data_IF_409967281420
#
_entry.id   IF_409967281420
#
_cell.length_a   1.000
_cell.length_b   1.000
_cell.length_c   1.000
_cell.angle_alpha   90.00
_cell.angle_beta   90.00
_cell.angle_gamma   90.00
#
_symmetry.space_group_name_H-M   'P 1'
#
loop_
_entity.id
_entity.type
_entity.pdbx_description
1 polymer ?
#
# COMPACT_ATOMS: atom_id res chain seq x y z
N UNK A 1 0.12 -4.64 -8.55
CA UNK A 1 -0.50 -3.25 -7.89
C UNK A 1 -1.71 -3.38 -8.55
N UNK A 2 -2.78 -3.40 -7.57
CA UNK A 2 -4.14 -3.19 -7.80
C UNK A 2 -4.61 -3.06 -9.49
N UNK A 3 -4.21 -1.62 -9.30
CA UNK A 3 -4.49 -0.74 -10.53
C UNK A 3 -6.20 -0.29 -10.81
N UNK A 4 -7.31 -0.69 -10.02
CA UNK A 4 -8.42 -0.59 -10.13
C UNK A 4 -9.17 0.40 -9.44
N UNK A 5 -10.28 1.19 -10.05
CA UNK A 5 -10.63 2.63 -9.52
C UNK A 5 -10.92 2.82 -8.15
N UNK A 6 -10.05 3.83 -7.69
CA UNK A 6 -9.75 4.06 -6.43
C UNK A 6 -11.34 4.82 -6.23
N UNK A 7 -11.82 3.97 -4.99
CA UNK A 7 -13.00 4.44 -3.77
C UNK A 7 -12.86 5.50 -3.06
N UNK A 8 -13.89 5.09 -1.90
CA UNK A 8 -13.46 6.57 -1.35
C UNK A 8 -12.94 6.33 0.23
N UNK A 9 -12.28 5.24 0.14
CA UNK A 9 -11.73 4.23 1.30
C UNK A 9 -10.39 5.05 1.47
N UNK A 10 -9.67 5.92 2.46
CA UNK A 10 -8.56 5.34 2.43
C UNK A 10 -7.30 4.67 3.11
N UNK A 11 -5.71 4.38 2.27
CA UNK A 11 -5.61 3.16 1.96
C UNK A 11 -4.50 3.08 3.69
N UNK A 12 -4.62 2.24 3.96
CA UNK A 12 -3.62 2.41 5.40
C UNK A 12 -2.24 1.39 5.25
N UNK A 13 -1.12 1.81 5.88
CA UNK A 13 -0.11 1.07 6.31
C UNK A 13 0.14 0.76 8.05
N UNK A 14 0.83 -0.62 7.87
CA UNK A 14 1.26 -1.31 8.71
C UNK A 14 2.71 -0.22 9.45
N UNK A 15 2.75 -0.41 11.10
CA UNK A 15 4.07 -0.10 11.90
C UNK A 15 5.38 -0.29 10.76
N UNK A 16 5.39 -1.49 10.13
CA UNK A 16 6.88 -1.99 9.40
C UNK A 16 6.62 -0.86 7.94
N UNK A 17 5.92 -0.40 7.26
CA UNK A 17 5.70 0.23 6.12
C UNK A 17 5.41 1.68 6.44
N UNK A 18 5.27 2.19 7.46
CA UNK A 18 5.10 3.44 8.21
C UNK A 18 5.63 4.48 7.12
N UNK A 19 4.96 6.01 6.51
CA UNK A 19 5.44 6.66 5.95
C UNK A 19 6.04 6.60 4.57
N UNK A 20 6.29 5.02 3.98
CA UNK A 20 6.33 5.00 2.92
C UNK A 20 5.30 5.38 1.86
N UNK A 21 5.81 6.26 0.43
CA UNK A 21 5.00 5.98 -0.55
C UNK A 21 4.94 4.83 -0.92
N UNK A 22 3.17 4.43 -1.28
CA UNK A 22 3.14 3.03 -2.13
C UNK A 22 3.87 2.78 -3.76
N UNK A 23 4.53 3.92 -4.54
CA UNK A 23 5.44 3.95 -5.84
C UNK A 23 6.58 3.53 -5.74
N UNK A 24 7.46 4.68 -4.85
CA UNK A 24 8.95 4.75 -4.79
C UNK A 24 9.18 4.45 -3.53
N UNK A 25 8.36 3.77 -2.29
CA UNK A 25 8.82 3.73 -1.34
C UNK A 25 9.70 5.01 -0.48
N UNK A 26 9.51 6.21 -1.38
CA UNK A 26 10.33 7.19 -0.33
C UNK A 26 9.11 7.27 1.11
N UNK A 27 9.96 8.01 1.88
CA UNK A 27 9.45 7.81 3.02
C UNK A 27 9.25 9.73 3.83
N UNK A 28 9.72 10.62 2.40
CA UNK A 28 9.67 12.51 2.37
C UNK A 28 8.23 12.98 2.12
N UNK A 29 8.43 14.17 2.39
CA UNK A 29 7.36 14.75 1.56
C UNK A 29 5.96 14.40 1.25
N UNK A 30 5.11 13.48 2.55
CA UNK A 30 3.84 13.09 1.99
C UNK A 30 2.93 13.95 1.26
N UNK A 31 2.52 14.16 0.32
CA UNK A 31 1.57 15.32 -0.21
C UNK A 31 -0.14 14.71 0.03
N UNK A 32 -0.14 13.62 -0.89
CA UNK A 32 -1.60 13.25 -1.59
C UNK A 32 -2.08 11.71 -0.39
N UNK A 33 -3.27 11.91 -0.18
CA UNK A 33 -3.74 10.77 0.82
C UNK A 33 -3.77 9.66 -0.42
N UNK A 34 -3.84 8.35 0.27
CA UNK A 34 -4.04 7.17 -1.03
C UNK A 34 -5.40 6.92 -0.68
N UNK A 35 -5.92 6.96 -1.90
CA UNK A 35 -7.31 6.02 -2.23
C UNK A 35 -7.02 4.65 -2.27
N UNK A 36 -7.80 3.46 -1.92
CA UNK A 36 -8.07 2.38 -2.30
C UNK A 36 -9.79 2.05 -2.68
N UNK A 37 -9.43 0.93 -4.04
CA UNK A 37 -10.86 0.43 -5.00
C UNK A 37 -11.81 -0.69 -3.74
N UNK A 38 -12.86 -0.30 -3.96
CA UNK A 38 -13.80 -0.93 -2.79
C UNK A 38 -13.37 -2.50 -2.52
N UNK A 39 -12.76 -3.04 -3.53
CA UNK A 39 -12.75 -4.51 -3.52
C UNK A 39 -11.13 -4.66 -2.52
N UNK A 40 -10.91 -4.12 -2.76
CA UNK A 40 -9.86 -4.00 -1.97
C UNK A 40 -9.75 -3.66 -0.57
N UNK A 41 -10.59 -2.86 0.00
CA UNK A 41 -11.23 -2.50 0.83
C UNK A 41 -12.37 -3.23 1.64
N UNK A 42 -12.97 -4.35 1.26
CA UNK A 42 -14.08 -5.73 1.57
C UNK A 42 -13.58 -6.63 2.50
N UNK A 43 -14.11 -7.16 3.53
CA UNK A 43 -14.29 -7.89 4.26
C UNK A 43 -13.36 -8.08 5.08
N UNK A 44 -12.13 -9.09 4.77
CA UNK A 44 -11.13 -9.50 5.83
C UNK A 44 -9.76 -8.06 5.89
N UNK A 45 -9.63 -7.87 4.30
CA UNK A 45 -9.24 -6.65 3.37
C UNK A 45 -9.00 -5.49 3.89
N UNK A 46 -10.33 -5.29 4.64
CA UNK A 46 -10.35 -3.88 5.23
C UNK A 46 -9.55 -3.40 6.14
N UNK A 47 -8.81 -2.32 6.67
CA UNK A 47 -7.70 -1.65 7.13
C UNK A 47 -6.36 -2.66 7.04
N UNK A 48 -6.45 -3.20 6.29
CA UNK A 48 -4.73 -4.10 5.86
C UNK A 48 -3.94 -3.36 5.21
N UNK A 49 -3.01 -3.40 5.71
CA UNK A 49 -1.54 -2.59 4.54
C UNK A 49 -1.57 -2.82 3.13
N UNK A 50 -1.86 -1.44 2.79
CA UNK A 50 -1.64 -1.74 0.65
C UNK A 50 -0.34 -2.11 0.86
N UNK A 51 0.68 -2.53 1.39
CA UNK A 51 2.06 -2.92 0.93
C UNK A 51 2.40 -3.86 0.92
N UNK A 52 2.05 -4.76 2.23
CA UNK A 52 2.72 -5.83 2.68
C UNK A 52 1.38 -6.93 3.51
N UNK A 53 0.31 -6.08 3.47
CA UNK A 53 -1.29 -6.90 4.08
C UNK A 53 -1.25 -7.38 5.77
N UNK A 54 -0.41 -7.01 6.32
CA UNK A 54 -0.46 -7.12 8.09
C UNK A 54 -1.69 -6.04 8.21
N UNK A 55 -1.74 -5.73 9.21
CA UNK A 55 -2.71 -4.77 9.93
C UNK A 55 -1.91 -3.27 10.27
N UNK A 56 -3.11 -2.46 9.30
CA UNK A 56 -2.71 -1.47 9.38
C UNK A 56 -3.60 -0.12 10.16
N UNK A 57 -2.41 0.81 11.05
CA UNK A 57 -2.03 1.61 11.81
C UNK A 57 -2.43 3.13 11.14
N UNK A 58 -1.11 3.21 10.74
CA UNK A 58 -1.48 4.79 10.29
C UNK A 58 -2.03 5.11 8.55
N UNK A 59 -2.30 6.17 8.00
CA UNK A 59 -2.83 6.49 6.92
C UNK A 59 -1.81 6.61 5.67
N UNK A 60 -1.96 6.15 4.62
CA UNK A 60 -1.37 6.17 3.28
C UNK A 60 -0.95 7.03 2.51
N UNK A 61 0.20 7.62 2.22
CA UNK A 61 0.47 9.15 1.47
C UNK A 61 1.32 8.80 0.55
N UNK A 62 0.76 9.44 -0.84
CA UNK A 62 1.74 9.25 -1.69
C UNK A 62 2.86 10.88 -1.68
N UNK A 63 4.08 10.43 -1.92
CA UNK A 63 5.38 11.86 -2.09
C UNK A 63 4.64 12.90 -2.99
N UNK A 64 5.17 13.91 -2.47
CA UNK A 64 5.49 14.92 -3.94
C UNK A 64 5.55 14.51 -4.84
N UNK A 65 6.43 13.80 -5.00
CA UNK A 65 7.24 13.91 -6.46
C UNK A 65 6.61 12.80 -7.30
N UNK A 66 5.50 11.96 -6.58
CA UNK A 66 4.79 10.97 -7.10
C UNK A 66 3.26 11.41 -7.54
N UNK A 67 2.94 12.44 -6.51
CA UNK A 67 2.09 13.43 -7.73
C UNK A 67 2.36 14.64 -8.45
N UNK A 68 3.42 14.83 -8.40
CA UNK A 68 3.87 15.93 -9.58
C UNK A 68 3.97 14.94 -10.70
N UNK A 69 4.09 13.93 -10.98
CA UNK A 69 4.35 13.11 -12.03
C UNK A 69 2.80 12.43 -12.11
N UNK A 70 2.01 13.18 -11.73
CA UNK A 70 0.54 12.21 -11.48
C UNK A 70 0.72 10.90 -11.55
N UNK A 71 1.24 9.67 -11.15
CA UNK A 71 1.66 8.26 -10.35
C UNK A 71 0.35 8.51 -9.52
N UNK A 72 0.01 9.47 -8.87
CA UNK A 72 -1.03 9.03 -7.69
C UNK A 72 -2.45 8.67 -8.53
N UNK A 73 -2.75 9.21 -9.64
CA UNK A 73 -3.63 9.05 -10.55
C UNK A 73 -4.04 7.50 -11.34
N UNK A 74 -2.88 6.76 -11.30
CA UNK A 74 -2.97 5.30 -12.11
C UNK A 74 -3.44 4.26 -11.44
N UNK A 75 -4.77 4.27 -10.31
CA UNK A 75 -5.68 3.88 -10.01
C UNK A 75 -5.55 3.05 -8.34
N UNK A 76 -5.52 2.02 -7.85
CA UNK A 76 -5.71 1.74 -6.60
C UNK A 76 -4.02 1.08 -6.44
N UNK A 77 -3.06 1.56 -5.37
CA UNK A 77 -2.09 1.26 -5.33
C UNK A 77 -1.86 -0.31 -4.86
N UNK A 78 -2.66 -0.52 -3.85
CA UNK A 78 -2.84 -1.42 -3.12
C UNK A 78 -2.39 -3.35 -4.09
N UNK A 79 -0.63 -4.14 -3.31
CA UNK A 79 -0.18 -4.87 -3.02
C UNK A 79 -0.81 -6.17 -3.44
N UNK A 80 -1.59 -6.64 -4.69
CA UNK A 80 -1.66 -8.18 -4.20
C UNK A 80 -1.44 -9.30 -4.15
N UNK A 81 -0.35 -9.21 -4.61
CA UNK A 81 0.99 -10.14 -4.87
C UNK A 81 1.91 -10.18 -3.50
N UNK A 82 1.60 -10.68 -2.44
CA UNK A 82 2.59 -11.09 -1.60
C UNK A 82 3.99 -11.44 -2.06
N UNK A 83 4.86 -10.76 -2.27
CA UNK A 83 5.84 -11.81 -3.28
C UNK A 83 6.83 -13.01 -2.49
N UNK A 84 7.31 -13.49 -3.46
CA UNK A 84 8.34 -14.65 -3.44
C UNK A 84 9.36 -14.53 -2.03
N UNK A 85 9.44 -13.31 -1.72
CA UNK A 85 10.67 -13.22 -0.92
C UNK A 85 10.24 -13.62 0.76
N UNK A 86 9.39 -13.08 0.64
CA UNK A 86 8.27 -13.53 2.17
C UNK A 86 7.85 -14.80 2.29
N UNK A 87 7.71 -15.67 1.47
CA UNK A 87 7.55 -16.94 1.50
C UNK A 87 8.97 -17.91 1.62
N UNK A 88 9.75 -17.06 0.58
CA UNK A 88 11.51 -17.63 1.15
C UNK A 88 11.76 -17.51 2.35
N UNK A 89 11.65 -16.65 3.26
CA UNK A 89 11.95 -16.06 4.26
C UNK A 89 11.63 -17.42 5.53
N UNK A 90 10.38 -17.25 5.29
CA UNK A 90 9.69 -18.60 6.33
C UNK A 90 10.23 -19.87 5.41
N UNK A 91 10.77 -20.08 4.74
CA UNK A 91 11.63 -21.57 4.26
C UNK A 91 12.76 -21.46 5.10
N UNK A 92 13.46 -20.15 4.87
CA UNK A 92 14.60 -20.74 5.59
C UNK A 92 15.11 -20.50 6.76
N UNK A 93 13.68 -19.55 7.67
CA UNK A 93 13.52 -19.41 9.01
C UNK A 93 13.03 -21.09 9.13
N UNK A 94 12.33 -21.85 8.63
CA UNK A 94 12.17 -23.61 8.77
C UNK A 94 13.42 -24.64 9.03
N UNK A 95 14.99 -23.95 8.43
CA UNK A 95 15.68 -24.81 8.45
C UNK A 95 16.44 -24.72 9.40
#
# INVERSE_FOLDING_TARGET
MCRKQPGVAIGRLCVRCEGRCPICDSLVHPETVVRICNECNYGSQKGRCIICGSEGVSDAYYCRECTICEKDRDGCPKIINLGSSKIDSLYQHKK
#
